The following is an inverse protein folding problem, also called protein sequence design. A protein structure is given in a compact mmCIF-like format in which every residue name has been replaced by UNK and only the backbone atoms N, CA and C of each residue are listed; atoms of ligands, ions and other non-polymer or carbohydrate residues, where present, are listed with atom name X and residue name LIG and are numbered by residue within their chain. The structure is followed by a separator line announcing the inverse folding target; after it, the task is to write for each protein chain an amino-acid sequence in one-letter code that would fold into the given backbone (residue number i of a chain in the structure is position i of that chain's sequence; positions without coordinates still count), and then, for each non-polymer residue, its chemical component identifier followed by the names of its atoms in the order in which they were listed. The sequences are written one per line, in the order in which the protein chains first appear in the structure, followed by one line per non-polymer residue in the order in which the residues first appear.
data_IF_158818603386
#
_entry.id   IF_158818603386
#
_cell.length_a   1.000
_cell.length_b   1.000
_cell.length_c   1.000
_cell.angle_alpha   90.00
_cell.angle_beta   90.00
_cell.angle_gamma   90.00
#
_symmetry.space_group_name_H-M   'P 1'
#
loop_
_entity.id
_entity.type
_entity.pdbx_description
1 polymer ?
#
# COMPACT_ATOMS: atom_id res chain seq x y z
N UNK A 1 -14.94 10.02 -10.40
CA UNK A 1 -15.23 10.02 -8.92
C UNK A 1 -14.94 11.46 -8.09
N UNK A 2 -16.15 11.96 -7.64
CA UNK A 2 -16.55 13.05 -6.59
C UNK A 2 -14.99 13.01 -5.20
N UNK A 3 -14.16 13.48 -4.99
CA UNK A 3 -13.61 13.36 -3.67
C UNK A 3 -12.37 12.27 -3.83
N UNK A 4 -11.90 12.32 -4.79
CA UNK A 4 -10.10 11.25 -5.34
C UNK A 4 -9.44 12.64 -5.61
N UNK A 5 -8.33 12.46 -4.79
CA UNK A 5 -7.12 13.49 -5.31
C UNK A 5 -6.18 12.79 -6.22
N UNK A 6 -5.61 13.19 -6.91
CA UNK A 6 -4.57 12.34 -7.84
C UNK A 6 -3.26 11.86 -6.99
N UNK A 7 -2.25 11.16 -6.78
CA UNK A 7 -0.94 10.81 -6.54
C UNK A 7 -0.28 12.35 -6.61
N UNK A 8 0.07 12.31 -7.40
CA UNK A 8 0.90 13.68 -7.87
C UNK A 8 0.43 15.16 -7.19
N UNK A 9 -0.93 14.99 -7.45
CA UNK A 9 -1.49 16.19 -6.69
C UNK A 9 -1.02 16.75 -5.20
N UNK A 10 -1.61 15.24 -4.46
CA UNK A 10 -1.22 15.19 -2.75
C UNK A 10 0.51 14.78 -2.50
N UNK A 11 0.91 14.91 -3.31
CA UNK A 11 2.31 14.56 -3.22
C UNK A 11 3.14 16.19 -3.53
N UNK A 12 2.70 16.58 -4.53
CA UNK A 12 2.99 17.87 -4.28
C UNK A 12 2.26 18.70 -3.00
N UNK A 13 1.23 18.80 -3.00
CA UNK A 13 0.62 19.19 -1.64
C UNK A 13 1.20 19.14 -0.42
N UNK A 14 2.11 17.95 0.15
CA UNK A 14 3.19 17.55 0.96
C UNK A 14 4.11 17.55 0.93
N UNK A 15 5.24 18.16 -0.43
CA UNK A 15 5.93 18.07 -0.46
C UNK A 15 6.99 16.88 -0.53
N UNK A 16 6.39 15.63 -0.60
CA UNK A 16 7.02 14.30 -0.42
C UNK A 16 6.38 13.20 -1.07
N UNK A 17 7.29 11.98 -1.75
CA UNK A 17 6.21 11.09 -2.06
C UNK A 17 5.96 10.18 -0.61
N UNK A 18 4.25 10.09 -1.62
CA UNK A 18 3.69 8.64 -0.57
C UNK A 18 4.78 7.06 -0.45
N UNK A 19 4.66 7.25 0.88
CA UNK A 19 5.51 5.54 0.65
C UNK A 19 4.58 4.12 0.52
N UNK A 20 3.49 4.15 0.84
CA UNK A 20 2.56 3.33 0.65
C UNK A 20 1.19 3.60 0.60
N UNK A 21 0.40 3.30 -0.26
CA UNK A 21 -0.75 3.28 -0.67
C UNK A 21 -1.86 2.08 0.10
N UNK A 22 -2.31 2.11 0.73
CA UNK A 22 -3.76 1.11 1.25
C UNK A 22 -5.29 1.47 0.43
N UNK A 23 -5.25 0.23 -0.35
CA UNK A 23 -6.59 0.48 -1.15
C UNK A 23 -7.58 0.42 -0.41
N UNK A 24 -8.84 1.33 -0.57
CA UNK A 24 -10.27 1.33 -0.67
C UNK A 24 -10.27 -0.24 -0.42
N UNK A 25 -10.92 -0.83 1.10
CA UNK A 25 -11.74 -2.63 0.69
C UNK A 25 -12.68 -2.20 1.69
N UNK A 26 -13.42 -1.77 1.86
CA UNK A 26 -14.71 -1.72 2.95
C UNK A 26 -15.21 -3.27 3.11
N UNK A 27 -15.51 -4.23 2.78
CA UNK A 27 -15.70 -5.23 2.85
C UNK A 27 -15.06 -6.22 3.46
N UNK A 28 -13.79 -6.47 3.32
CA UNK A 28 -12.71 -7.03 3.91
C UNK A 28 -12.43 -6.73 5.47
N UNK A 29 -12.18 -4.61 5.75
CA UNK A 29 -12.40 -4.38 6.69
C UNK A 29 -13.49 -3.91 7.62
N UNK A 30 -14.51 -4.01 7.15
CA UNK A 30 -15.68 -4.05 8.17
C UNK A 30 -15.96 -5.25 8.80
N UNK A 31 -16.25 -6.06 7.79
CA UNK A 31 -15.71 -8.12 8.62
C UNK A 31 -15.23 -7.92 9.42
N UNK A 32 -13.68 -7.65 9.52
CA UNK A 32 -12.74 -7.67 10.07
C UNK A 32 -12.54 -7.33 11.46
N UNK A 33 -13.47 -6.11 11.60
CA UNK A 33 -13.83 -4.94 12.53
C UNK A 33 -15.08 -5.61 13.55
N UNK A 34 -16.16 -6.04 12.59
CA UNK A 34 -17.33 -6.67 13.17
C UNK A 34 -17.02 -7.54 14.12
N UNK A 35 -15.63 -8.53 13.74
CA UNK A 35 -15.67 -9.54 15.07
C UNK A 35 -14.37 -9.11 15.55
N UNK A 36 -14.14 -7.86 16.06
CA UNK A 36 -13.12 -7.98 16.78
C UNK A 36 -11.02 -8.02 16.48
N UNK A 37 -11.28 -8.56 14.93
CA UNK A 37 -9.96 -9.26 14.35
C UNK A 37 -9.05 -8.05 13.32
N UNK A 38 -8.04 -7.98 13.94
CA UNK A 38 -7.30 -7.19 13.16
C UNK A 38 -6.83 -7.71 11.13
N UNK A 39 -7.18 -6.40 10.68
CA UNK A 39 -7.05 -6.75 8.92
C UNK A 39 -5.92 -7.22 8.40
N UNK A 40 -4.68 -7.16 9.69
CA UNK A 40 -2.91 -6.96 8.85
C UNK A 40 -3.23 -8.54 9.33
N UNK A 41 -3.68 -9.75 9.90
CA UNK A 41 -3.73 -10.60 10.25
C UNK A 41 -4.53 -12.01 9.28
N UNK A 42 -5.00 -10.90 7.98
CA UNK A 42 -5.45 -11.24 7.32
C UNK A 42 -5.03 -11.55 5.47
N UNK A 43 -5.38 -12.26 4.40
CA UNK A 43 -5.31 -12.14 3.39
C UNK A 43 -5.12 -11.13 2.44
N UNK A 44 -4.56 -10.40 1.52
CA UNK A 44 -5.30 -9.53 0.77
C UNK A 44 -4.23 -7.93 0.47
N UNK A 45 -4.51 -7.63 -0.08
CA UNK A 45 -4.06 -5.78 -0.56
C UNK A 45 -4.23 -5.12 0.61
N UNK A 46 -5.02 -4.71 1.64
CA UNK A 46 -4.77 -3.82 2.78
C UNK A 46 -3.78 -4.69 4.06
N UNK A 47 -4.32 -5.89 4.08
CA UNK A 47 -3.18 -7.07 5.02
C UNK A 47 -1.23 -6.29 4.19
N UNK A 48 -1.55 -6.80 3.15
CA UNK A 48 -0.25 -6.54 2.67
C UNK A 48 0.43 -4.81 2.80
N UNK A 49 -0.54 -4.15 2.48
CA UNK A 49 0.07 -2.49 2.55
C UNK A 49 -0.06 -2.58 4.01
N UNK A 50 -0.63 -2.95 4.94
CA UNK A 50 -0.07 -2.71 6.27
C UNK A 50 0.93 -3.31 6.72
N UNK A 51 1.34 -4.77 6.43
CA UNK A 51 2.62 -4.83 6.36
C UNK A 51 3.89 -4.33 6.08
N UNK A 52 3.61 -4.06 4.96
CA UNK A 52 4.71 -3.16 4.16
C UNK A 52 4.81 -1.67 4.85
N UNK A 53 4.13 -1.35 5.65
CA UNK A 53 4.18 -0.50 6.37
C UNK A 53 5.09 -0.59 7.78
N UNK A 54 4.52 -1.71 8.33
CA UNK A 54 5.58 -2.51 9.49
C UNK A 54 6.72 -2.63 9.33
N UNK A 55 7.21 -3.21 8.17
CA UNK A 55 8.36 -4.04 7.31
C UNK A 55 9.33 -2.57 7.19
N UNK A 56 8.83 -1.31 6.85
CA UNK A 56 9.57 -0.45 6.52
C UNK A 56 9.89 0.63 8.02
N UNK A 57 9.06 0.46 8.73
CA UNK A 57 9.23 1.24 10.52
C UNK A 57 10.46 0.71 10.90
N UNK A 58 10.09 -0.79 10.79
CA UNK A 58 11.08 -1.78 11.60
C UNK A 58 12.47 -2.01 10.77
N UNK A 59 12.76 -1.12 9.64
CA UNK A 59 13.67 -0.89 9.00
C UNK A 59 14.43 -2.14 7.66
N UNK A 60 12.90 -3.13 7.78
CA UNK A 60 13.02 -4.51 6.73
C UNK A 60 12.77 -3.50 5.56
N UNK A 61 13.46 -3.06 5.01
CA UNK A 61 13.37 -3.56 3.35
C UNK A 61 12.91 -4.87 2.74
N UNK A 62 11.42 -4.37 2.71
CA UNK A 62 10.94 -5.57 1.79
C UNK A 62 11.70 -5.77 0.56
N UNK A 63 12.54 -6.66 0.07
CA UNK A 63 13.00 -6.40 -1.40
C UNK A 63 12.27 -7.47 -2.05
N UNK A 64 11.19 -7.32 -2.57
CA UNK A 64 10.06 -7.28 -3.66
C UNK A 64 9.83 -6.24 -4.59
N UNK A 65 9.97 -5.42 -4.28
CA UNK A 65 10.19 -4.76 -5.81
C UNK A 65 11.25 -4.46 -6.95
N UNK A 66 11.83 -5.31 -7.15
CA UNK A 66 12.68 -5.94 -7.66
C UNK A 66 12.58 -7.22 -8.95
N UNK A 67 10.92 -7.35 -8.67
CA UNK A 67 10.56 -8.56 -9.61
C UNK A 67 10.82 -8.61 -11.08
N UNK A 68 10.67 -9.72 -11.60
CA UNK A 68 11.28 -9.70 -13.04
C UNK A 68 10.74 -8.49 -13.86
N UNK A 69 9.01 -8.15 -13.75
CA UNK A 69 8.57 -7.57 -14.21
C UNK A 69 9.00 -5.29 -14.13
N UNK A 70 9.60 -5.71 -13.03
CA UNK A 70 9.92 -4.19 -12.88
C UNK A 70 11.42 -4.13 -13.64
N UNK A 71 11.93 -5.03 -13.91
CA UNK A 71 13.56 -4.87 -14.91
C UNK A 71 13.16 -5.22 -15.83
N UNK A 72 11.80 -5.57 -16.36
CA UNK A 72 11.70 -5.64 -18.01
C UNK A 72 10.89 -3.68 -18.63
N UNK A 73 9.97 -3.07 -17.55
CA UNK A 73 9.82 -2.39 -17.87
C UNK A 73 10.54 -1.17 -17.61
N UNK A 74 11.87 -1.06 -16.98
CA UNK A 74 13.11 -0.55 -17.53
C UNK A 74 13.99 0.10 -18.50
N UNK A 75 14.12 -1.29 -19.04
CA UNK A 75 14.82 -1.45 -19.95
C UNK A 75 14.61 -0.59 -21.26
N UNK A 76 13.23 -0.31 -21.42
CA UNK A 76 12.73 0.44 -22.66
C UNK A 76 12.92 2.28 -22.81
N UNK A 77 13.21 2.75 -21.87
CA UNK A 77 13.71 4.33 -21.24
C UNK A 77 14.84 4.36 -21.79
#
# INVERSE_FOLDING_TARGET
RAGEIAVAEFEKAIARPIDVIVPFDPKTVAAAMNVGRPVSRDRGRVATAIGRVADRLTGTTSKRDGGLLGRMLQRKG
#
